data_IF_653268473806
#
_entry.id   IF_653268473806
#
_cell.length_a   1.000
_cell.length_b   1.000
_cell.length_c   1.000
_cell.angle_alpha   90.00
_cell.angle_beta   90.00
_cell.angle_gamma   90.00
#
_symmetry.space_group_name_H-M   'P 1'
#
loop_
_entity.id
_entity.type
_entity.pdbx_description
1 polymer ?
#
# COMPACT_ATOMS: atom_id res chain seq x y z
N UNK A 1 5.39 -7.24 0.97
CA UNK A 1 4.95 -5.95 0.93
C UNK A 1 6.48 -5.26 0.81
N UNK A 2 7.40 -5.63 1.54
CA UNK A 2 9.23 -5.25 1.73
C UNK A 2 9.90 -5.11 0.29
N UNK A 3 9.51 -5.65 -0.53
CA UNK A 3 10.02 -5.98 -2.03
C UNK A 3 9.00 -4.43 -3.05
N UNK A 4 8.03 -4.44 -2.79
CA UNK A 4 7.28 -3.60 -3.03
C UNK A 4 6.97 -2.08 -2.56
N UNK A 5 7.30 -1.85 -1.20
CA UNK A 5 8.19 -0.66 -0.75
C UNK A 5 9.22 -0.03 -1.06
N UNK A 6 10.40 -1.14 -1.38
CA UNK A 6 11.90 -0.64 -1.99
C UNK A 6 11.45 -0.21 -2.97
N UNK A 7 10.93 -0.50 -4.00
CA UNK A 7 10.58 -0.94 -5.65
C UNK A 7 10.10 0.87 -5.68
N UNK A 8 8.68 0.84 -4.87
CA UNK A 8 7.94 2.39 -4.67
C UNK A 8 8.89 3.26 -4.33
N UNK A 9 9.75 3.11 -3.32
CA UNK A 9 10.77 4.47 -2.96
C UNK A 9 12.00 4.66 -4.14
N UNK A 10 12.02 3.20 -4.50
CA UNK A 10 13.54 3.57 -5.62
C UNK A 10 12.87 4.38 -6.89
N UNK A 11 11.62 4.31 -7.40
CA UNK A 11 10.52 4.59 -8.55
C UNK A 11 10.69 6.31 -8.50
N UNK A 12 9.88 6.46 -7.08
CA UNK A 12 9.88 7.86 -6.83
C UNK A 12 10.94 8.76 -6.58
N UNK A 13 12.28 7.67 -6.58
CA UNK A 13 13.88 8.72 -6.34
C UNK A 13 14.55 8.17 -8.09
N UNK A 14 14.45 7.68 -9.07
CA UNK A 14 14.55 7.94 -10.24
C UNK A 14 14.30 8.76 -11.32
N UNK A 15 15.44 9.50 -11.75
CA UNK A 15 15.35 10.90 -12.65
C UNK A 15 14.48 10.76 -13.45
N UNK A 16 14.15 9.18 -14.34
CA UNK A 16 13.16 9.49 -15.17
C UNK A 16 11.69 10.07 -15.06
N UNK A 17 11.45 9.40 -13.78
CA UNK A 17 10.40 10.09 -12.60
C UNK A 17 10.26 11.36 -12.39
N UNK A 18 11.08 11.72 -12.17
CA UNK A 18 10.85 12.89 -11.20
C UNK A 18 10.91 13.88 -12.86
N UNK A 19 11.74 13.74 -13.94
CA UNK A 19 11.62 14.30 -14.99
C UNK A 19 10.07 13.93 -15.89
N UNK A 20 9.78 13.55 -15.30
CA UNK A 20 7.93 13.39 -15.81
C UNK A 20 7.39 14.20 -15.28
N UNK A 21 7.59 14.27 -13.83
CA UNK A 21 7.15 15.41 -12.73
C UNK A 21 7.56 17.02 -13.67
N UNK A 22 8.63 16.66 -13.60
CA UNK A 22 9.10 18.53 -14.01
C UNK A 22 8.40 18.96 -15.50
N UNK A 23 8.58 17.70 -16.27
CA UNK A 23 8.47 18.16 -17.91
C UNK A 23 6.61 18.54 -17.99
N UNK A 24 5.80 18.22 -16.83
CA UNK A 24 4.57 18.50 -16.90
C UNK A 24 4.45 19.66 -16.13
N UNK A 25 5.35 20.32 -15.98
CA UNK A 25 4.96 21.83 -14.37
C UNK A 25 4.21 21.48 -13.45
N UNK A 26 5.10 20.11 -12.55
CA UNK A 26 4.98 19.70 -11.34
C UNK A 26 5.64 19.12 -10.52
N UNK A 27 5.49 19.63 -9.56
CA UNK A 27 6.49 18.72 -8.20
C UNK A 27 6.47 17.67 -8.12
N UNK A 28 7.74 17.07 -8.14
CA UNK A 28 8.04 15.55 -7.81
C UNK A 28 7.42 15.41 -6.30
N UNK A 29 7.36 13.72 -6.09
CA UNK A 29 7.02 13.46 -5.13
C UNK A 29 8.50 13.30 -4.13
N UNK A 30 8.59 14.23 -2.93
CA UNK A 30 9.73 14.25 -2.59
C UNK A 30 9.86 13.73 -0.96
N UNK A 31 8.55 13.05 -0.53
CA UNK A 31 8.54 12.17 0.86
C UNK A 31 7.59 11.11 0.23
N UNK A 32 8.39 9.81 0.44
CA UNK A 32 7.58 8.31 0.51
C UNK A 32 7.94 7.96 2.05
N UNK A 33 6.67 7.52 2.72
CA UNK A 33 6.66 6.81 3.80
C UNK A 33 5.56 5.94 4.26
N UNK A 34 5.60 4.84 4.85
CA UNK A 34 4.47 4.22 5.82
C UNK A 34 3.29 5.00 6.33
N UNK A 35 2.45 4.86 6.25
CA UNK A 35 1.08 5.64 7.04
C UNK A 35 0.95 5.38 8.54
N UNK A 36 1.22 6.74 8.57
CA UNK A 36 1.10 6.50 10.62
C UNK A 36 -0.04 7.79 11.10
N UNK A 37 -0.57 8.38 10.25
CA UNK A 37 -1.56 9.94 9.95
C UNK A 37 -0.60 10.71 10.73
N UNK A 38 0.79 11.17 9.42
CA UNK A 38 1.54 12.00 9.13
C UNK A 38 0.60 13.30 8.66
N UNK A 39 -0.53 13.26 8.28
CA UNK A 39 -1.31 13.87 7.57
C UNK A 39 -2.61 14.72 8.46
N UNK A 40 -2.54 14.23 9.63
CA UNK A 40 -3.72 14.82 10.94
C UNK A 40 -2.96 15.55 11.97
N UNK A 41 -1.19 15.08 12.07
CA UNK A 41 -0.57 15.43 13.00
C UNK A 41 0.42 16.39 12.62
N UNK A 42 0.72 17.21 12.56
CA UNK A 42 2.20 18.25 11.77
C UNK A 42 2.70 18.09 13.02
N UNK A 43 2.62 18.35 14.44
CA UNK A 43 3.37 18.02 15.05
C UNK A 43 3.73 16.71 15.91
N UNK A 44 3.52 15.96 15.66
CA UNK A 44 3.79 14.38 16.05
C UNK A 44 4.25 13.50 14.98
N UNK A 45 4.57 14.37 13.98
CA UNK A 45 5.65 13.65 13.21
C UNK A 45 6.64 14.53 12.68
N UNK A 46 8.03 13.80 11.82
CA UNK A 46 8.91 15.07 11.42
C UNK A 46 8.61 15.57 10.06
N UNK A 47 9.21 16.79 10.42
CA UNK A 47 8.71 18.08 9.33
C UNK A 47 8.97 17.06 7.95
N UNK A 48 7.99 16.86 7.48
CA UNK A 48 8.43 16.45 6.03
C UNK A 48 7.82 17.05 4.78
N UNK A 49 8.84 16.92 3.58
CA UNK A 49 8.36 17.71 2.62
C UNK A 49 7.31 17.46 1.34
N UNK A 50 6.41 18.00 1.96
CA UNK A 50 5.03 18.08 0.53
C UNK A 50 5.97 18.60 -1.24
N UNK A 51 5.39 17.07 -2.29
CA UNK A 51 3.65 16.31 -2.12
C UNK A 51 4.58 15.26 -1.68
N UNK A 52 3.60 14.26 -0.87
CA UNK A 52 4.39 13.43 -0.41
C UNK A 52 3.40 11.80 -0.76
N UNK A 53 4.13 10.87 -0.68
CA UNK A 53 3.23 9.92 -0.75
C UNK A 53 3.44 8.51 0.63
N UNK A 54 2.22 8.31 1.52
CA UNK A 54 2.08 7.72 2.56
C UNK A 54 1.14 6.52 1.92
N UNK A 55 1.89 5.24 2.41
CA UNK A 55 1.18 4.11 1.99
C UNK A 55 1.01 3.28 3.28
N UNK A 56 -0.09 2.52 3.39
CA UNK A 56 -0.06 1.59 4.12
C UNK A 56 -1.30 -0.02 3.24
N UNK A 57 -1.30 -0.92 3.82
CA UNK A 57 -1.67 -2.35 3.42
C UNK A 57 -2.29 -3.00 4.43
N UNK A 58 -2.89 -3.99 3.48
CA UNK A 58 -3.98 -5.13 4.76
C UNK A 58 -3.62 -6.47 3.71
N UNK A 59 -3.35 -7.21 4.30
CA UNK A 59 -3.03 -8.51 3.67
C UNK A 59 -4.41 -9.80 3.91
N UNK A 60 -5.83 -9.89 3.18
CA UNK A 60 -6.32 -10.98 3.52
C UNK A 60 -5.69 -12.28 3.05
N UNK A 61 -5.71 -13.61 3.88
CA UNK A 61 -5.53 -14.65 3.65
C UNK A 61 -6.45 -15.68 4.20
N UNK A 62 -7.41 -15.52 3.87
CA UNK A 62 -9.10 -16.42 3.66
C UNK A 62 -9.24 -17.20 2.72
N UNK A 63 -8.44 -16.57 1.18
CA UNK A 63 -8.67 -16.97 -0.32
C UNK A 63 -7.12 -18.00 -0.14
N UNK A 64 -7.52 -19.26 -1.35
CA UNK A 64 -6.05 -19.69 -1.47
C UNK A 64 -5.05 -18.93 -1.93
N UNK A 65 -5.22 -17.99 -2.74
CA UNK A 65 -4.32 -16.68 -3.23
C UNK A 65 -4.57 -15.74 -2.52
N UNK A 66 -3.54 -15.52 -1.40
CA UNK A 66 -3.83 -14.15 -0.32
C UNK A 66 -4.17 -12.59 -1.64
N UNK A 67 -4.80 -11.78 -0.89
CA UNK A 67 -5.15 -10.46 -1.43
C UNK A 67 -4.44 -9.52 -0.56
N UNK A 68 -3.47 -8.48 -1.41
CA UNK A 68 -3.35 -7.46 -0.77
C UNK A 68 -4.27 -6.32 -1.01
N UNK A 69 -4.93 -5.28 -0.37
CA UNK A 69 -5.35 -4.38 -0.86
C UNK A 69 -4.16 -3.13 0.20
N UNK A 70 -4.01 -1.68 -1.12
CA UNK A 70 -2.73 -1.27 -0.90
C UNK A 70 -3.61 0.23 -1.12
N UNK A 71 -3.16 0.99 0.23
CA UNK A 71 -3.78 2.45 -0.09
C UNK A 71 -2.72 3.27 0.21
N UNK A 72 -2.77 4.48 -0.79
CA UNK A 72 -2.01 5.33 -0.93
C UNK A 72 -2.49 6.74 -0.55
N UNK A 73 -2.00 7.78 -0.27
CA UNK A 73 -2.14 9.07 0.75
C UNK A 73 -1.74 9.70 -0.25
N UNK A 74 -1.66 10.75 -0.90
CA UNK A 74 -1.35 11.65 -1.82
C UNK A 74 -1.17 13.12 -1.06
N UNK A 75 -0.42 13.14 -0.78
CA UNK A 75 -1.04 14.14 0.44
C UNK A 75 0.22 15.63 -0.71
N UNK A 76 -0.15 16.44 -0.87
CA UNK A 76 -0.13 17.92 -1.77
C UNK A 76 -0.37 19.23 -1.13
N UNK A 77 0.70 19.87 -0.72
CA UNK A 77 0.64 21.23 -0.25
C UNK A 77 -0.06 21.96 -1.43
N UNK A 78 -1.64 22.12 -1.52
CA UNK A 78 -1.79 23.39 -2.00
C UNK A 78 -2.41 24.43 -1.33
N UNK A 79 -1.90 25.62 -1.35
CA UNK A 79 -2.85 26.84 -0.65
C UNK A 79 -3.60 27.74 -2.31
N UNK A 80 -4.91 27.13 -2.56
CA UNK A 80 -5.45 27.97 -3.65
C UNK A 80 -6.92 27.39 -3.24
N UNK A 81 -7.87 28.39 -3.78
CA UNK A 81 -9.34 28.47 -4.43
C UNK A 81 -9.38 27.94 -5.87
N UNK A 82 -10.35 26.84 -5.68
CA UNK A 82 -10.65 26.07 -6.71
C UNK A 82 -11.52 26.21 -7.62
N UNK A 83 -12.64 27.04 -6.52
CA UNK A 83 -13.65 27.67 -7.27
C UNK A 83 -13.48 28.41 -8.61
N UNK A 84 -14.99 28.28 -9.30
CA UNK A 84 -14.96 28.53 -10.43
C UNK A 84 -14.81 30.25 -11.18
N UNK A 85 -14.64 31.01 -9.75
CA UNK A 85 -14.25 32.33 -10.21
C UNK A 85 -12.88 33.12 -10.05
N UNK A 86 -11.99 31.65 -9.49
CA UNK A 86 -10.74 31.75 -9.51
C UNK A 86 -9.87 32.29 -10.74
N UNK A 87 -9.01 32.91 -10.64
CA UNK A 87 -8.27 33.90 -11.87
C UNK A 87 -6.91 33.14 -11.83
N UNK A 88 -6.89 31.97 -11.02
CA UNK A 88 -5.71 30.92 -10.74
C UNK A 88 -6.02 29.63 -10.54
N UNK A 89 -7.06 29.14 -11.63
CA UNK A 89 -7.77 28.06 -11.92
C UNK A 89 -6.62 26.84 -12.24
N UNK A 90 -6.22 27.09 -13.74
CA UNK A 90 -5.16 26.21 -14.12
C UNK A 90 -4.03 25.71 -13.31
N UNK A 91 -3.31 26.60 -11.82
CA UNK A 91 -2.70 26.13 -10.88
C UNK A 91 -2.91 25.15 -10.11
N UNK A 92 -4.38 25.63 -9.88
CA UNK A 92 -5.12 24.88 -9.15
C UNK A 92 -5.42 23.07 -9.38
N UNK A 93 -5.51 23.32 -10.54
CA UNK A 93 -5.59 22.00 -10.89
C UNK A 93 -4.67 21.07 -11.23
N UNK A 94 -3.32 21.68 -11.28
CA UNK A 94 -1.93 20.58 -10.95
C UNK A 94 -2.38 19.57 -9.92
N UNK A 95 -2.86 19.46 -9.02
CA UNK A 95 -2.62 18.27 -8.07
C UNK A 95 -3.91 16.85 -8.95
N UNK A 96 -4.72 17.71 -9.75
CA UNK A 96 -4.76 16.35 -10.19
C UNK A 96 -4.32 15.72 -11.60
N UNK A 97 -3.27 16.43 -11.83
CA UNK A 97 -2.28 16.43 -12.83
C UNK A 97 -1.36 15.51 -12.09
N UNK A 98 -0.89 15.55 -10.96
CA UNK A 98 0.15 15.29 -9.74
C UNK A 98 -0.67 13.34 -9.62
N UNK A 99 -1.95 13.43 -9.28
CA UNK A 99 -2.58 12.28 -9.14
C UNK A 99 -2.53 11.31 -10.29
N UNK A 100 -2.77 11.81 -11.48
CA UNK A 100 -2.50 10.82 -12.59
C UNK A 100 -1.08 10.82 -12.99
N UNK A 101 -0.20 11.56 -12.74
CA UNK A 101 1.25 10.91 -13.20
C UNK A 101 1.45 10.23 -11.78
N UNK A 102 1.21 10.21 -10.47
CA UNK A 102 1.56 9.18 -9.41
C UNK A 102 1.12 8.04 -9.74
N UNK A 103 -0.32 8.29 -9.77
CA UNK A 103 -1.12 6.50 -10.19
C UNK A 103 -0.41 5.96 -11.94
N UNK A 104 0.30 6.61 -12.76
CA UNK A 104 1.31 6.16 -13.69
C UNK A 104 2.41 5.33 -12.69
N UNK A 105 2.79 5.74 -12.18
CA UNK A 105 4.02 5.56 -11.72
C UNK A 105 3.90 4.21 -10.74
N UNK A 106 2.79 4.16 -9.74
CA UNK A 106 2.35 2.87 -9.39
C UNK A 106 2.15 1.79 -10.02
N UNK A 107 1.43 1.91 -10.70
CA UNK A 107 0.74 1.15 -12.27
C UNK A 107 1.86 0.31 -12.76
N UNK A 108 2.94 0.94 -12.44
CA UNK A 108 4.01 0.91 -13.27
C UNK A 108 5.35 -0.66 -12.39
N UNK A 109 4.75 -0.60 -11.09
CA UNK A 109 5.73 -1.22 -9.70
C UNK A 109 4.95 -2.53 -10.07
N UNK A 110 6.30 -3.69 -10.12
CA UNK A 110 6.02 -5.24 -10.30
C UNK A 110 7.40 -5.85 -9.15
N UNK A 111 6.48 -6.50 -8.53
CA UNK A 111 7.93 -6.83 -7.57
C UNK A 111 7.53 -8.48 -7.99
N UNK A 112 8.37 -9.29 -7.36
CA UNK A 112 8.16 -10.70 -7.35
C UNK A 112 6.90 -11.38 -6.38
N UNK A 113 6.77 -10.50 -5.19
CA UNK A 113 5.79 -11.43 -4.34
C UNK A 113 4.27 -10.65 -4.57
N UNK A 114 3.97 -10.12 -5.46
CA UNK A 114 2.85 -9.28 -5.78
C UNK A 114 2.28 -9.26 -7.47
N UNK A 115 0.98 -9.36 -7.47
CA UNK A 115 0.38 -9.83 -8.87
C UNK A 115 0.48 -8.02 -9.19
N UNK A 116 0.21 -7.83 -10.64
CA UNK A 116 -0.54 -6.81 -11.36
C UNK A 116 -1.12 -5.98 -10.15
N UNK A 117 -0.95 -4.64 -9.85
CA UNK A 117 -2.22 -4.14 -8.87
C UNK A 117 -3.56 -3.13 -10.35
N UNK A 118 -4.45 -3.57 -9.28
CA UNK A 118 -5.62 -2.85 -10.14
C UNK A 118 -6.36 -2.10 -8.73
N UNK A 119 -6.64 -0.82 -9.66
CA UNK A 119 -7.35 0.30 -8.34
C UNK A 119 -8.88 -0.47 -8.34
N UNK A 120 -8.74 -0.26 -7.12
CA UNK A 120 -10.07 -0.75 -6.53
C UNK A 120 -11.28 0.30 -6.35
N UNK A 121 -10.50 1.64 -5.64
CA UNK A 121 -10.94 2.63 -5.23
C UNK A 121 -10.63 3.86 -5.24
N UNK A 122 -10.72 5.23 -5.48
CA UNK A 122 -10.04 6.58 -5.26
C UNK A 122 -11.26 7.23 -4.39
N UNK A 123 -10.68 8.30 -3.75
CA UNK A 123 -11.68 9.13 -3.29
C UNK A 123 -10.65 10.31 -3.17
N UNK A 124 -11.22 11.83 -2.70
CA UNK A 124 -10.49 13.26 -2.46
C UNK A 124 -10.96 12.94 -1.25
N UNK A 125 -9.85 13.50 -0.06
CA UNK A 125 -10.40 13.07 1.48
C UNK A 125 -11.13 14.58 1.65
N UNK A 126 -12.03 14.70 2.59
CA UNK A 126 -12.39 15.45 3.18
C UNK A 126 -12.82 15.41 4.41
N UNK A 127 -11.72 15.04 5.22
CA UNK A 127 -11.67 14.71 6.74
C UNK A 127 -10.57 16.19 6.73
N UNK A 128 -10.38 16.68 7.84
CA UNK A 128 -9.83 18.06 8.11
C UNK A 128 -8.14 17.33 8.43
N UNK A 129 -7.06 17.38 7.25
CA UNK A 129 -6.16 17.58 7.36
C UNK A 129 -5.43 18.69 7.24
N UNK A 130 -4.39 18.48 7.07
CA UNK A 130 -3.05 19.71 6.96
C UNK A 130 -2.76 20.58 5.73
N UNK A 131 -3.42 19.55 5.05
CA UNK A 131 -2.78 19.59 3.14
C UNK A 131 -4.23 18.90 2.62
N UNK A 132 -4.29 19.33 1.41
CA UNK A 132 -4.93 18.20 0.86
C UNK A 132 -4.31 16.61 0.01
N UNK A 133 -5.09 16.20 0.52
CA UNK A 133 -5.09 14.73 0.69
C UNK A 133 -5.98 13.65 -0.55
N UNK A 134 -5.46 13.19 -1.60
CA UNK A 134 -6.38 12.06 -2.53
C UNK A 134 -5.70 10.65 -2.34
N UNK A 135 -6.57 9.61 -1.93
CA UNK A 135 -6.82 8.37 -1.47
C UNK A 135 -6.86 7.86 -2.95
N UNK A 136 -5.78 6.24 -3.42
CA UNK A 136 -5.64 5.64 -3.87
C UNK A 136 -5.96 4.46 -3.57
N UNK A 137 -6.44 3.51 -4.04
CA UNK A 137 -6.60 2.17 -3.25
C UNK A 137 -6.54 1.15 -4.31
N UNK A 138 -5.76 0.07 -4.32
CA UNK A 138 -5.24 -0.83 -5.29
C UNK A 138 -5.54 -2.31 -4.24
N UNK A 139 -5.86 -3.11 -5.67
CA UNK A 139 -5.87 -4.52 -4.97
C UNK A 139 -4.34 -5.48 -5.86
N UNK A 140 -3.90 -6.24 -5.57
CA UNK A 140 -3.12 -7.29 -5.81
C UNK A 140 -3.33 -8.58 -5.15
N UNK A 141 -2.65 -9.67 -5.89
CA UNK A 141 -2.32 -11.09 -5.24
C UNK A 141 -0.67 -10.79 -5.20
N UNK A 142 -0.85 -11.80 -3.41
CA UNK A 142 0.30 -11.78 -2.84
C UNK A 142 0.69 -12.71 -2.14
N UNK A 143 1.94 -13.44 -2.69
CA UNK A 143 2.56 -14.97 -2.36
C UNK A 143 4.16 -14.48 -1.38
N UNK A 144 4.02 -13.63 -1.18
CA UNK A 144 5.35 -13.50 0.13
C UNK A 144 5.42 -14.27 1.02
N UNK A 145 4.01 -14.76 1.90
CA UNK A 145 4.24 -15.60 2.67
C UNK A 145 4.04 -17.04 2.34
N UNK A 146 4.23 -18.08 2.88
CA UNK A 146 4.24 -19.78 2.48
C UNK A 146 3.69 -20.04 3.54
N UNK A 147 2.52 -21.13 3.48
CA UNK A 147 1.59 -21.88 4.12
C UNK A 147 1.01 -21.40 5.35
N UNK A 148 0.38 -20.35 4.76
CA UNK A 148 -0.23 -19.38 5.76
C UNK A 148 -1.87 -19.92 6.07
N UNK A 149 -2.49 -20.98 5.54
CA UNK A 149 -3.59 -21.37 5.95
C UNK A 149 -3.27 -22.57 6.45
N UNK A 150 -2.88 -22.86 7.35
CA UNK A 150 -2.76 -23.68 8.42
C UNK A 150 -4.56 -24.25 8.64
N UNK A 151 -5.16 -24.61 7.81
CA UNK A 151 -6.41 -25.62 7.84
C UNK A 151 -6.19 -26.51 6.85
N UNK A 152 -5.30 -27.20 6.65
CA UNK A 152 -5.28 -28.87 7.19
C UNK A 152 -5.60 -28.76 8.43
N UNK A 153 -6.68 -29.13 9.08
CA UNK A 153 -6.89 -30.02 10.01
C UNK A 153 -6.62 -31.38 9.84
N UNK A 154 -5.21 -31.85 9.88
CA UNK A 154 -5.16 -33.27 9.80
C UNK A 154 -6.32 -33.78 10.91
N UNK A 155 -7.20 -34.41 10.50
CA UNK A 155 -8.19 -35.11 11.18
C UNK A 155 -7.30 -36.21 11.56
N UNK A 156 -6.48 -36.49 12.34
CA UNK A 156 -5.91 -37.51 12.59
C UNK A 156 -7.03 -38.42 13.01
N UNK A 157 -7.59 -39.41 12.68
CA UNK A 157 -8.13 -41.17 13.41
C UNK A 157 -6.72 -41.10 14.02
N UNK A 158 -7.44 -41.24 15.07
CA UNK A 158 -6.56 -42.08 16.23
C UNK A 158 -6.29 -43.22 15.57
N UNK A 159 -6.85 -44.14 14.55
CA UNK A 159 -6.13 -45.27 14.47
C UNK A 159 -4.65 -45.51 13.77
N UNK A 160 -4.27 -44.50 13.27
CA UNK A 160 -3.05 -44.59 12.19
C UNK A 160 -1.90 -44.51 13.29
N UNK A 161 -2.06 -44.71 14.43
CA UNK A 161 -0.95 -44.48 15.21
C UNK A 161 -0.50 -46.36 15.95
N UNK A 162 -0.08 -46.16 14.72
CA UNK A 162 0.66 -47.69 15.26
C UNK A 162 2.04 -47.42 16.39
N UNK A 163 1.19 -47.93 17.33
CA UNK A 163 1.83 -48.13 18.65
C UNK A 163 2.98 -49.04 18.04
N UNK A 164 4.31 -48.86 17.96
CA UNK A 164 5.18 -49.78 17.77
C UNK A 164 6.17 -49.66 19.00
N UNK A 165 6.31 -50.50 19.85
CA UNK A 165 7.58 -50.69 21.43
C UNK A 165 6.87 -50.20 22.67
N UNK A 166 7.53 -49.83 23.32
CA UNK A 166 7.15 -50.84 25.27
C UNK A 166 5.76 -50.30 25.80
N UNK A 167 5.70 -48.66 25.05
CA UNK A 167 4.32 -47.97 25.31
C UNK A 167 3.20 -48.73 25.44
N UNK A 168 2.85 -49.79 24.30
CA UNK A 168 1.78 -50.44 24.10
C UNK A 168 1.36 -51.23 25.66
N UNK A 169 2.90 -51.54 26.20
CA UNK A 169 2.80 -52.82 27.28
C UNK A 169 1.98 -52.07 28.46
N UNK A 170 2.73 -51.11 28.52
CA UNK A 170 2.55 -50.21 29.89
C UNK A 170 0.76 -49.71 30.09
N UNK A 171 0.07 -49.43 28.59
CA UNK A 171 -1.71 -49.12 28.85
C UNK A 171 -2.37 -50.29 28.70
N UNK A 172 -1.84 -51.88 29.06
CA UNK A 172 -2.70 -52.79 29.21
C UNK A 172 -2.70 -53.22 30.35
N UNK A 173 -1.95 -52.34 31.60
CA UNK A 173 -1.26 -52.64 32.75
C UNK A 173 -2.22 -51.86 33.69
N UNK A 174 -3.78 -51.34 33.61
CA UNK A 174 -4.16 -50.75 35.06
C UNK A 174 -5.45 -51.55 35.20
#
# INVERSE_FOLDING_TARGET
MKAFYTELIRKFKDSDIKNKFTSNNLPHVKFVDLYAGQDYNEKGFEAHLFPAVFVKWSIDYKSKTPIATITFRLAYEQLRDTSSISRASEKSLQFLDFITVVDDVIKSIETPNTGKITLLSEDFNIEDTIVDVYTLVYNCTYSGKKNTLKTAFKRGVIDDVNLSGNLHTKLLID
#
